data_IF_738403508844
#
_entry.id   IF_738403508844
#
_cell.length_a   1.000
_cell.length_b   1.000
_cell.length_c   1.000
_cell.angle_alpha   90.00
_cell.angle_beta   90.00
_cell.angle_gamma   90.00
#
_symmetry.space_group_name_H-M   'P 1'
#
loop_
_entity.id
_entity.type
_entity.pdbx_description
1 polymer ?
#
# COMPACT_ATOMS: atom_id res chain seq x y z
N UNK A 1 19.00 -1.07 -1.50
CA UNK A 1 17.88 -0.65 -2.75
C UNK A 1 17.29 0.64 -2.08
N UNK A 2 16.86 1.89 -2.96
CA UNK A 2 16.90 3.11 -1.69
C UNK A 2 14.90 2.51 -1.23
N UNK A 3 15.08 2.74 0.16
CA UNK A 3 13.54 2.51 0.78
C UNK A 3 12.80 3.06 -0.20
N UNK A 4 12.92 4.36 0.04
CA UNK A 4 11.51 5.69 -0.29
C UNK A 4 11.61 5.56 -1.69
N UNK A 5 12.66 5.16 -2.59
CA UNK A 5 12.53 5.08 -4.41
C UNK A 5 11.30 3.63 -4.42
N UNK A 6 11.23 2.71 -3.41
CA UNK A 6 10.60 1.24 -3.78
C UNK A 6 9.14 1.98 -3.28
N UNK A 7 8.78 2.99 -2.20
CA UNK A 7 8.38 2.68 -1.91
C UNK A 7 7.23 3.97 -2.58
N UNK A 8 7.82 4.72 -3.56
CA UNK A 8 7.37 5.63 -4.51
C UNK A 8 7.10 5.05 -5.63
N UNK A 9 7.90 4.05 -6.03
CA UNK A 9 7.42 2.97 -7.39
C UNK A 9 6.56 2.79 -6.60
N UNK A 10 5.99 1.55 -6.04
CA UNK A 10 5.44 1.01 -5.36
C UNK A 10 3.92 1.94 -5.30
N UNK A 11 4.33 2.73 -4.42
CA UNK A 11 2.65 3.44 -4.69
C UNK A 11 2.04 3.88 -6.22
N UNK A 12 3.00 4.48 -7.11
CA UNK A 12 2.74 4.85 -8.10
C UNK A 12 2.15 3.80 -9.06
N UNK A 13 2.62 2.91 -9.38
CA UNK A 13 1.89 1.44 -9.86
C UNK A 13 0.50 1.30 -9.24
N UNK A 14 0.64 1.48 -7.88
CA UNK A 14 -0.97 0.92 -7.03
C UNK A 14 -1.78 2.10 -7.96
N UNK A 15 -1.82 3.66 -7.82
CA UNK A 15 -2.73 4.62 -8.08
C UNK A 15 -2.66 4.60 -9.43
N UNK A 16 -1.65 4.24 -10.49
CA UNK A 16 -1.63 4.22 -11.86
C UNK A 16 -2.83 3.22 -12.41
N UNK A 17 -2.81 2.10 -11.76
CA UNK A 17 -3.58 0.32 -11.85
C UNK A 17 -5.15 1.21 -11.36
N UNK A 18 -5.06 1.61 -10.27
CA UNK A 18 -6.38 2.14 -9.71
C UNK A 18 -7.12 2.87 -10.68
N UNK A 19 -6.07 4.42 -10.95
CA UNK A 19 -6.91 4.98 -11.70
C UNK A 19 -7.60 4.35 -13.27
N UNK A 20 -6.17 3.59 -14.05
CA UNK A 20 -7.10 2.72 -14.78
C UNK A 20 -8.02 1.94 -14.53
N UNK A 21 -8.39 1.36 -13.75
CA UNK A 21 -9.45 0.56 -13.49
C UNK A 21 -11.06 1.40 -12.81
N UNK A 22 -10.26 2.41 -12.54
CA UNK A 22 -11.76 3.31 -11.83
C UNK A 22 -12.31 3.87 -13.39
N UNK A 23 -11.24 4.37 -14.50
CA UNK A 23 -11.42 4.60 -15.35
C UNK A 23 -12.49 3.60 -16.24
N UNK A 24 -12.19 2.43 -16.36
CA UNK A 24 -12.71 1.46 -17.12
C UNK A 24 -13.73 0.99 -16.27
N UNK A 25 -14.38 0.61 -15.08
CA UNK A 25 -15.23 0.52 -14.70
C UNK A 25 -16.08 2.08 -14.04
N UNK A 26 -15.48 2.90 -14.94
CA UNK A 26 -16.76 4.33 -14.63
C UNK A 26 -17.05 4.75 -13.20
N UNK A 27 -16.40 4.51 -12.33
CA UNK A 27 -17.01 4.77 -11.04
C UNK A 27 -15.11 5.09 -10.24
N UNK A 28 -15.42 6.58 -9.80
CA UNK A 28 -14.56 7.21 -9.47
C UNK A 28 -14.13 6.89 -7.76
N UNK A 29 -15.56 6.37 -7.26
CA UNK A 29 -15.38 6.30 -5.46
C UNK A 29 -14.57 4.93 -5.05
N UNK A 30 -14.04 4.09 -5.74
CA UNK A 30 -13.39 3.02 -6.14
C UNK A 30 -11.57 3.65 -5.72
N UNK A 31 -11.46 4.80 -6.00
CA UNK A 31 -9.89 5.68 -5.73
C UNK A 31 -10.01 5.49 -4.00
N UNK A 32 -11.08 6.31 -3.58
CA UNK A 32 -11.09 6.72 -2.35
C UNK A 32 -10.77 5.75 -1.46
N UNK A 33 -11.58 4.04 -1.75
CA UNK A 33 -11.18 2.52 -0.90
C UNK A 33 -9.90 2.44 -1.03
N UNK A 34 -9.60 2.19 -1.77
CA UNK A 34 -8.03 2.15 -2.34
C UNK A 34 -6.98 2.73 -1.73
N UNK A 35 -7.43 3.29 -0.90
CA UNK A 35 -6.33 4.18 -0.28
C UNK A 35 -5.91 3.44 1.05
N UNK A 36 -6.91 2.42 1.61
CA UNK A 36 -6.10 1.86 2.71
C UNK A 36 -5.11 0.77 2.39
N UNK A 37 -5.74 0.08 1.38
CA UNK A 37 -5.20 -1.18 0.58
C UNK A 37 -3.48 -0.20 0.17
N UNK A 38 -3.66 0.71 -0.48
CA UNK A 38 -2.42 1.43 -1.09
C UNK A 38 -1.07 1.52 0.19
N UNK A 39 -1.45 2.11 1.09
CA UNK A 39 -0.54 1.81 2.67
C UNK A 39 0.00 0.82 2.98
N UNK A 40 -1.49 -0.18 2.87
CA UNK A 40 -0.88 -1.32 3.51
C UNK A 40 -0.10 -2.20 2.75
N UNK A 41 0.04 -2.05 1.50
CA UNK A 41 0.72 -2.53 0.53
C UNK A 41 1.78 -2.37 0.53
N UNK A 42 2.01 -0.87 0.60
CA UNK A 42 3.43 -0.13 0.54
C UNK A 42 4.35 -0.30 2.07
N UNK A 43 3.37 -0.71 2.79
CA UNK A 43 3.83 -0.94 4.23
C UNK A 43 4.28 -2.39 3.84
N UNK A 44 4.17 -3.20 3.40
CA UNK A 44 4.46 -4.78 3.17
C UNK A 44 5.25 -5.26 2.21
N UNK A 45 5.29 -4.51 1.45
CA UNK A 45 6.74 -4.19 0.11
C UNK A 45 8.03 -3.95 0.86
N UNK A 46 7.91 -2.82 1.56
CA UNK A 46 9.03 -2.38 2.39
C UNK A 46 9.46 -3.36 3.26
N UNK A 47 8.48 -3.93 4.25
CA UNK A 47 9.00 -4.96 5.24
C UNK A 47 9.42 -6.30 4.37
N UNK A 48 8.89 -6.93 3.67
CA UNK A 48 9.04 -7.89 2.91
C UNK A 48 10.85 -7.17 2.28
N UNK A 49 11.14 -6.63 1.79
CA UNK A 49 12.49 -5.41 1.02
C UNK A 49 13.17 -5.52 1.95
N UNK A 50 12.85 -5.29 3.63
CA UNK A 50 14.42 -5.04 4.59
C UNK A 50 14.45 -6.34 5.09
N UNK A 51 15.97 -6.82 4.95
CA UNK A 51 16.63 -7.97 5.18
C UNK A 51 17.25 -7.92 7.30
N UNK A 52 17.02 -6.63 7.53
CA UNK A 52 17.32 -6.84 9.26
C UNK A 52 16.32 -6.21 9.67
N UNK A 53 15.09 -6.62 9.23
CA UNK A 53 13.66 -7.05 10.00
C UNK A 53 13.98 -6.55 11.52
N UNK A 54 13.57 -5.21 12.61
CA UNK A 54 13.50 -5.07 13.88
C UNK A 54 11.90 -6.15 14.42
N UNK A 55 11.60 -6.12 15.43
CA UNK A 55 10.24 -6.36 16.34
C UNK A 55 9.77 -5.30 16.13
N UNK A 56 10.06 -4.20 16.05
CA UNK A 56 9.19 -2.71 16.13
C UNK A 56 9.02 -2.82 14.63
N UNK A 57 9.71 -3.01 13.46
CA UNK A 57 9.30 -3.15 12.27
C UNK A 57 8.21 -3.90 11.71
N UNK A 58 8.22 -4.97 12.17
CA UNK A 58 6.99 -6.40 12.18
C UNK A 58 5.69 -5.27 12.81
N UNK A 59 5.80 -4.63 14.24
CA UNK A 59 4.34 -4.41 14.70
C UNK A 59 3.85 -3.26 14.30
N UNK A 60 4.94 -2.28 13.65
CA UNK A 60 4.82 -1.55 13.08
C UNK A 60 3.91 -1.44 11.50
N UNK A 61 4.33 -2.75 10.57
CA UNK A 61 4.16 -3.42 9.59
C UNK A 61 2.16 -4.21 10.03
N UNK A 62 2.61 -4.84 11.00
CA UNK A 62 1.00 -5.21 11.32
C UNK A 62 -0.34 -4.46 11.46
N UNK A 63 0.11 -3.58 12.29
CA UNK A 63 -0.64 -1.98 12.18
C UNK A 63 -1.24 -1.19 11.19
N UNK A 64 -0.14 -1.11 10.44
CA UNK A 64 -0.44 -0.68 8.73
C UNK A 64 -1.14 -1.91 7.96
N UNK A 65 -1.41 -2.61 8.04
CA UNK A 65 -1.98 -3.97 7.19
C UNK A 65 -3.05 -4.17 8.37
N UNK A 66 -3.48 -4.38 9.28
CA UNK A 66 -4.89 -3.90 10.09
C UNK A 66 -5.56 -2.75 10.08
N UNK A 67 -5.17 -1.42 9.89
CA UNK A 67 -5.51 -0.27 9.66
C UNK A 67 -6.11 -0.47 8.09
N UNK A 68 -5.12 -0.48 7.50
CA UNK A 68 -5.36 -0.69 5.80
C UNK A 68 -6.56 -1.35 5.45
N UNK A 69 -6.67 -2.57 6.53
CA UNK A 69 -8.00 -4.10 5.67
C UNK A 69 -8.97 -3.13 6.56
N UNK A 70 -9.12 -2.61 7.67
CA UNK A 70 -10.12 -2.05 8.37
C UNK A 70 -11.25 -1.02 7.48
N UNK A 71 -10.11 0.11 6.41
CA UNK A 71 -10.82 0.78 5.61
C UNK A 71 -11.19 0.88 4.77
N UNK A 72 -10.83 -0.57 4.13
CA UNK A 72 -11.32 -1.18 3.07
C UNK A 72 -12.49 -2.46 2.85
N UNK A 73 -13.02 -3.13 3.98
CA UNK A 73 -14.02 -3.10 4.62
C UNK A 73 -15.13 -2.51 5.35
#
# INVERSE_FOLDING_TARGET
MNELLLAALTIAILMVATWLISVAIKDASIVDISWGLGFATVATVLWIADDAKSNLDTLLWLMTLLWGLRLCL
#
